data_IF_551534435351
#
_entry.id   IF_551534435351
#
_cell.length_a   1.000
_cell.length_b   1.000
_cell.length_c   1.000
_cell.angle_alpha   90.00
_cell.angle_beta   90.00
_cell.angle_gamma   90.00
#
_symmetry.space_group_name_H-M   'P 1'
#
loop_
_entity.id
_entity.type
_entity.pdbx_description
1 polymer ?
#
# COMPACT_ATOMS: atom_id res chain seq x y z
N UNK A 1 -14.82 34.90 -13.07
CA UNK A 1 -14.00 35.31 -13.26
C UNK A 1 -13.03 34.01 -13.53
N UNK A 2 -12.20 33.15 -14.82
CA UNK A 2 -11.58 32.04 -15.09
C UNK A 2 -10.23 32.09 -14.81
N UNK A 3 -9.80 32.06 -13.62
CA UNK A 3 -8.38 32.15 -13.18
C UNK A 3 -7.42 30.73 -14.53
N UNK A 4 -6.82 30.73 -15.84
CA UNK A 4 -6.21 29.97 -16.83
C UNK A 4 -4.84 29.83 -15.61
N UNK A 5 -4.71 29.00 -14.99
CA UNK A 5 -3.34 28.28 -14.23
C UNK A 5 -2.74 28.01 -16.07
N UNK A 6 -2.18 28.64 -15.80
CA UNK A 6 -0.89 27.89 -16.87
C UNK A 6 -0.62 26.60 -16.19
N UNK A 7 -1.33 25.67 -16.31
CA UNK A 7 -0.50 24.11 -16.27
C UNK A 7 0.35 23.95 -17.00
N UNK A 8 1.67 23.22 -16.30
CA UNK A 8 3.42 22.85 -16.81
C UNK A 8 3.00 21.18 -18.07
N UNK A 9 3.09 21.19 -18.67
CA UNK A 9 2.84 20.66 -19.70
C UNK A 9 4.32 19.89 -20.39
N UNK A 10 4.52 18.20 -20.34
CA UNK A 10 5.47 17.49 -20.39
C UNK A 10 5.28 16.71 -21.61
N UNK A 11 5.87 16.19 -22.39
CA UNK A 11 5.86 15.52 -23.73
C UNK A 11 5.97 13.85 -23.07
N UNK A 12 4.90 13.02 -23.36
CA UNK A 12 4.61 11.68 -22.72
C UNK A 12 5.73 10.97 -23.02
N UNK A 13 7.00 11.20 -23.95
CA UNK A 13 7.85 10.02 -24.06
C UNK A 13 9.19 10.66 -22.91
N UNK A 14 8.77 11.97 -22.37
CA UNK A 14 9.88 12.26 -21.26
C UNK A 14 9.35 11.95 -19.74
N UNK A 15 7.95 11.36 -19.95
CA UNK A 15 7.30 11.32 -18.49
C UNK A 15 7.66 9.72 -18.17
N UNK A 16 7.50 8.68 -19.35
CA UNK A 16 7.86 7.64 -19.86
C UNK A 16 9.81 7.49 -19.17
N UNK A 17 10.34 8.14 -19.68
CA UNK A 17 11.62 8.19 -19.10
C UNK A 17 11.56 8.18 -17.78
N UNK A 18 10.86 9.22 -17.20
CA UNK A 18 11.01 9.41 -15.97
C UNK A 18 10.58 8.23 -14.91
N UNK A 19 9.71 7.63 -14.99
CA UNK A 19 9.08 6.00 -14.88
C UNK A 19 10.00 5.17 -14.40
N UNK A 20 11.07 5.15 -15.84
CA UNK A 20 12.05 4.24 -15.77
C UNK A 20 13.40 4.93 -14.68
N UNK A 21 13.43 5.87 -15.08
CA UNK A 21 14.95 6.49 -13.98
C UNK A 21 14.36 6.29 -12.51
N UNK A 22 13.21 6.47 -12.65
CA UNK A 22 12.65 6.80 -11.05
C UNK A 22 12.49 5.36 -10.48
N UNK A 23 12.22 4.69 -11.25
CA UNK A 23 11.37 3.49 -11.39
C UNK A 23 9.94 3.68 -10.35
N UNK A 24 9.29 4.00 -11.00
CA UNK A 24 8.03 4.91 -10.48
C UNK A 24 6.84 4.41 -10.87
N UNK A 25 6.35 2.77 -10.81
CA UNK A 25 5.36 2.22 -11.74
C UNK A 25 4.42 2.68 -10.41
N UNK A 26 4.51 3.34 -9.48
CA UNK A 26 2.88 3.95 -9.02
C UNK A 26 2.65 5.37 -9.47
N UNK A 27 3.51 6.14 -10.48
CA UNK A 27 2.81 7.12 -11.29
C UNK A 27 2.17 7.08 -12.28
N UNK A 28 0.98 7.41 -12.31
CA UNK A 28 0.04 7.49 -13.51
C UNK A 28 -0.32 8.86 -14.09
N UNK A 29 -0.58 9.25 -15.26
CA UNK A 29 -0.58 10.36 -15.67
C UNK A 29 -1.86 10.20 -17.18
N UNK A 30 -2.61 11.37 -17.61
CA UNK A 30 -3.57 11.49 -18.47
C UNK A 30 -2.72 12.61 -19.30
N UNK A 31 -2.93 11.98 -20.85
CA UNK A 31 -2.02 12.66 -21.81
C UNK A 31 -3.26 12.67 -23.13
N UNK A 32 -3.23 13.67 -23.65
CA UNK A 32 -4.08 14.40 -24.80
C UNK A 32 -3.22 13.56 -26.15
N UNK A 33 -2.01 12.66 -26.01
CA UNK A 33 -2.09 11.44 -27.17
C UNK A 33 -0.66 12.37 -27.53
N UNK A 34 0.12 13.73 -26.81
CA UNK A 34 1.24 13.67 -27.29
C UNK A 34 2.05 14.73 -25.63
N UNK A 35 1.40 15.05 -25.08
CA UNK A 35 1.51 15.60 -23.89
C UNK A 35 0.59 15.39 -22.87
N UNK A 36 1.46 15.17 -21.41
CA UNK A 36 1.22 14.99 -20.17
C UNK A 36 0.48 16.83 -19.59
N UNK A 37 -0.91 16.05 -19.54
CA UNK A 37 -1.60 17.10 -18.33
C UNK A 37 -1.49 17.27 -17.08
N UNK A 38 -1.52 16.06 -16.25
CA UNK A 38 -2.11 15.68 -14.96
C UNK A 38 -1.23 14.46 -14.78
N UNK A 39 -0.67 14.46 -13.49
CA UNK A 39 -0.04 12.85 -12.73
C UNK A 39 -0.89 12.74 -11.46
N UNK A 40 -0.65 10.95 -11.21
CA UNK A 40 -1.99 11.29 -10.08
C UNK A 40 -0.73 9.98 -9.54
N UNK A 41 -0.84 9.60 -8.30
CA UNK A 41 -0.14 8.85 -7.61
C UNK A 41 -1.39 7.04 -7.25
N UNK A 42 -0.77 6.33 -8.19
CA UNK A 42 -2.07 5.15 -7.88
C UNK A 42 -1.82 4.79 -6.53
N UNK A 43 -0.61 4.39 -5.52
CA UNK A 43 -0.97 4.09 -4.25
C UNK A 43 -1.40 4.88 -3.41
N UNK A 44 -0.70 6.39 -3.56
CA UNK A 44 -1.56 7.46 -2.49
C UNK A 44 -3.34 7.41 -3.02
N UNK A 45 -3.44 7.74 -4.21
CA UNK A 45 -4.86 7.28 -4.15
C UNK A 45 -5.93 6.51 -3.88
N UNK A 46 -5.09 4.84 -3.78
CA UNK A 46 -5.86 3.76 -3.02
C UNK A 46 -5.76 3.47 -1.84
N UNK A 47 -5.04 4.28 -0.91
CA UNK A 47 -4.74 4.77 0.69
C UNK A 47 -4.94 6.04 1.29
N UNK A 48 -6.18 6.68 0.07
CA UNK A 48 -6.19 8.57 0.60
C UNK A 48 -6.94 8.32 2.45
N UNK A 49 -7.59 7.86 2.39
CA UNK A 49 -8.50 7.86 3.65
C UNK A 49 -7.57 7.52 5.40
N UNK A 50 -6.78 6.56 4.65
CA UNK A 50 -5.37 5.98 5.75
C UNK A 50 -4.21 7.14 5.50
N UNK A 51 -3.98 7.81 4.82
CA UNK A 51 -2.72 8.86 4.67
C UNK A 51 -2.98 9.82 4.90
N UNK A 52 -4.48 10.59 5.15
CA UNK A 52 -5.10 11.69 5.66
C UNK A 52 -4.30 12.56 7.27
N UNK A 53 -3.46 11.24 7.64
CA UNK A 53 -2.88 11.56 8.88
C UNK A 53 -1.70 11.98 8.77
N UNK A 54 -1.03 12.21 7.66
CA UNK A 54 0.45 12.10 7.11
C UNK A 54 0.40 13.77 7.79
N UNK A 55 1.81 13.98 7.97
CA UNK A 55 2.47 15.70 7.80
C UNK A 55 2.40 16.05 6.47
N UNK A 56 1.71 17.32 6.26
CA UNK A 56 1.77 18.16 4.74
C UNK A 56 0.90 16.96 3.71
N UNK A 57 0.14 16.43 4.50
CA UNK A 57 -0.86 15.94 3.52
C UNK A 57 -1.48 16.66 2.73
N UNK A 58 -1.12 16.26 1.05
CA UNK A 58 -1.60 16.93 -0.22
C UNK A 58 -2.09 16.36 -0.58
N UNK A 59 -3.85 16.51 -1.10
CA UNK A 59 -4.63 15.75 -2.49
C UNK A 59 -4.15 16.20 -3.81
N UNK A 60 -3.25 16.63 -3.85
CA UNK A 60 -2.19 17.08 -5.56
C UNK A 60 -2.22 15.45 -6.38
N UNK A 61 -1.28 14.83 -5.56
CA UNK A 61 -1.36 13.93 -6.54
C UNK A 61 -2.62 12.39 -6.33
N UNK A 62 -3.07 13.31 -5.65
CA UNK A 62 -4.41 12.24 -5.39
C UNK A 62 -5.62 12.30 -6.76
N UNK A 63 -6.22 14.03 -6.30
CA UNK A 63 -6.88 13.95 -7.51
C UNK A 63 -6.41 14.42 -8.75
N UNK A 64 -4.94 14.68 -9.00
CA UNK A 64 -4.19 15.28 -10.06
C UNK A 64 -3.69 16.76 -9.92
N UNK A 65 -2.23 16.35 -10.25
CA UNK A 65 -1.24 17.02 -10.29
C UNK A 65 -1.32 18.06 -11.45
N UNK A 66 -1.71 19.21 -11.90
CA UNK A 66 -1.39 19.71 -13.05
C UNK A 66 0.29 20.90 -13.64
N UNK A 67 1.07 20.48 -12.55
CA UNK A 67 2.70 20.27 -12.24
C UNK A 67 2.80 19.23 -12.73
N UNK A 68 3.39 19.26 -13.89
CA UNK A 68 3.98 17.86 -14.74
C UNK A 68 5.52 18.36 -14.88
N UNK A 69 6.41 18.53 -13.66
CA UNK A 69 7.66 18.32 -13.49
C UNK A 69 8.55 17.62 -12.89
N UNK A 70 9.51 17.12 -13.63
CA UNK A 70 10.35 15.78 -12.66
C UNK A 70 10.22 16.07 -11.72
N UNK A 71 10.73 17.56 -10.98
CA UNK A 71 11.32 17.67 -9.08
C UNK A 71 9.82 17.59 -8.44
N UNK A 72 9.02 17.83 -9.14
CA UNK A 72 7.35 17.93 -8.20
C UNK A 72 7.35 16.22 -8.07
N UNK A 73 7.87 15.11 -9.16
CA UNK A 73 7.53 13.88 -8.80
C UNK A 73 8.36 13.11 -7.85
N UNK A 74 9.67 13.64 -7.83
CA UNK A 74 10.86 13.62 -7.33
C UNK A 74 10.37 13.89 -5.55
N UNK A 75 10.26 15.39 -5.16
CA UNK A 75 9.19 15.64 -4.03
C UNK A 75 8.13 14.76 -3.20
N UNK A 76 7.36 14.14 -4.70
CA UNK A 76 6.04 13.45 -4.16
C UNK A 76 6.98 12.13 -3.41
N UNK A 77 7.81 11.14 -4.48
CA UNK A 77 8.82 9.97 -3.71
C UNK A 77 8.90 10.13 -2.48
N UNK A 78 9.48 11.64 -1.99
CA UNK A 78 10.07 11.30 -0.54
C UNK A 78 9.39 12.05 0.24
N UNK A 79 8.05 12.21 0.03
CA UNK A 79 6.78 12.72 0.99
C UNK A 79 6.68 12.03 1.89
N UNK A 80 6.50 11.93 3.26
CA UNK A 80 5.62 11.24 4.18
C UNK A 80 4.40 10.44 3.46
N UNK A 81 3.51 11.46 2.97
CA UNK A 81 2.44 10.42 2.30
C UNK A 81 2.74 9.73 1.49
N UNK A 82 3.84 9.81 0.91
CA UNK A 82 3.64 8.37 -0.35
C UNK A 82 4.59 7.25 0.45
N UNK A 83 5.43 7.81 1.26
CA UNK A 83 5.97 6.39 2.05
C UNK A 83 5.11 5.75 2.89
N UNK A 84 4.05 6.09 3.49
CA UNK A 84 2.85 5.88 4.27
C UNK A 84 2.02 5.00 3.92
N UNK A 85 1.82 5.43 2.24
CA UNK A 85 1.07 4.94 1.22
C UNK A 85 1.60 3.80 0.51
N UNK A 86 2.86 4.10 0.48
CA UNK A 86 4.00 2.35 0.28
C UNK A 86 3.87 1.99 1.43
N UNK A 87 4.31 1.80 2.52
CA UNK A 87 4.01 0.57 3.34
C UNK A 87 2.85 -0.09 3.97
N UNK A 88 1.62 0.96 3.72
CA UNK A 88 0.46 0.45 3.77
C UNK A 88 0.12 -0.66 2.67
N UNK A 89 0.30 -0.42 1.57
CA UNK A 89 0.58 -1.45 0.35
C UNK A 89 1.34 -2.53 0.20
N UNK A 90 2.41 -2.25 0.96
CA UNK A 90 3.28 -3.30 1.17
C UNK A 90 2.62 -4.46 2.06
N UNK A 91 1.92 -3.55 3.02
CA UNK A 91 1.90 -4.45 4.35
C UNK A 91 0.30 -5.24 4.03
N UNK A 92 -0.31 -4.74 2.77
CA UNK A 92 -1.66 -5.57 2.05
C UNK A 92 -1.02 -6.84 1.27
N UNK A 93 -0.11 -5.99 0.62
CA UNK A 93 0.19 -7.24 -0.87
C UNK A 93 1.34 -8.62 0.32
N UNK A 94 2.14 -8.43 1.34
CA UNK A 94 2.62 -9.19 2.09
C UNK A 94 1.00 -10.08 2.98
N UNK A 95 0.43 -9.51 3.73
CA UNK A 95 -0.81 -10.20 3.94
C UNK A 95 -1.79 -10.74 3.04
N UNK A 96 -1.83 -10.64 2.21
CA UNK A 96 -2.28 -12.06 1.16
C UNK A 96 -1.69 -12.64 0.90
N UNK A 97 -0.26 -12.21 0.48
CA UNK A 97 0.57 -13.26 -0.10
C UNK A 97 1.01 -14.28 1.20
N UNK A 98 1.01 -13.70 2.22
CA UNK A 98 1.00 -14.74 3.39
C UNK A 98 -0.40 -15.08 3.59
N UNK A 99 -1.43 -14.74 3.76
CA UNK A 99 -2.61 -15.84 4.04
C UNK A 99 -2.62 -17.02 2.74
N UNK A 100 -2.15 -16.44 1.41
CA UNK A 100 -2.68 -17.42 0.10
C UNK A 100 -1.45 -18.65 0.09
N UNK A 101 -0.20 -18.31 0.74
CA UNK A 101 1.12 -19.62 0.57
C UNK A 101 1.27 -19.81 1.71
N UNK A 102 0.89 -19.22 2.85
CA UNK A 102 1.16 -20.06 4.30
C UNK A 102 0.08 -20.39 4.87
N UNK A 103 -1.16 -20.12 5.00
CA UNK A 103 -2.53 -20.61 5.62
C UNK A 103 -3.34 -21.20 4.37
N UNK A 104 -3.35 -20.96 3.02
CA UNK A 104 -3.91 -21.70 2.03
C UNK A 104 -3.23 -22.80 1.56
N UNK A 105 -2.07 -22.84 1.45
CA UNK A 105 -0.97 -23.98 0.85
C UNK A 105 -0.53 -24.73 1.70
N UNK A 106 -0.39 -24.48 2.84
CA UNK A 106 0.02 -25.31 4.19
C UNK A 106 -1.03 -26.05 4.89
N UNK A 107 -0.21 -27.52 4.64
CA UNK A 107 -1.00 -28.14 5.56
C UNK A 107 -1.90 -28.07 6.83
N UNK A 108 -1.44 -27.54 7.76
CA UNK A 108 -1.49 -27.05 8.92
C UNK A 108 -2.67 -25.42 8.98
N UNK A 109 -2.23 -24.68 8.02
CA UNK A 109 -3.23 -23.75 7.06
C UNK A 109 -4.86 -24.38 7.00
N UNK A 110 -4.74 -25.21 5.75
CA UNK A 110 -5.59 -25.64 5.63
C UNK A 110 -6.54 -26.31 6.39
N UNK A 111 -6.06 -27.70 7.55
CA UNK A 111 -6.91 -28.05 8.38
C UNK A 111 -7.52 -26.80 9.23
N UNK A 112 -6.54 -26.00 9.34
CA UNK A 112 -7.37 -25.00 10.71
C UNK A 112 -8.61 -24.23 9.91
N UNK A 113 -8.46 -24.26 8.36
CA UNK A 113 -9.52 -23.31 7.59
C UNK A 113 -10.52 -24.50 7.23
N UNK A 114 -10.51 -25.77 7.22
CA UNK A 114 -11.63 -26.86 7.41
C UNK A 114 -12.21 -27.40 8.18
N UNK A 115 -11.77 -26.68 9.89
CA UNK A 115 -12.18 -27.28 11.22
C UNK A 115 -13.79 -26.58 11.13
N UNK A 116 -14.43 -27.55 12.02
CA UNK A 116 -15.52 -27.07 12.66
C UNK A 116 -15.58 -26.14 13.41
N UNK A 117 -16.40 -25.00 12.90
CA UNK A 117 -16.51 -24.61 14.21
C UNK A 117 -16.02 -24.57 15.65
N UNK A 118 -16.28 -25.37 16.39
CA UNK A 118 -16.70 -26.26 17.51
C UNK A 118 -15.09 -26.45 18.00
N UNK A 119 -14.84 -27.14 16.92
CA UNK A 119 -13.30 -27.45 17.12
C UNK A 119 -12.00 -26.51 16.81
N UNK A 120 -12.71 -25.57 16.38
CA UNK A 120 -11.62 -24.05 16.16
C UNK A 120 -11.73 -23.21 17.42
N UNK A 121 -12.74 -23.16 18.07
CA UNK A 121 -13.26 -22.59 19.52
C UNK A 121 -12.37 -23.35 20.47
N UNK A 122 -12.33 -24.82 20.55
CA UNK A 122 -11.28 -25.39 21.44
C UNK A 122 -9.38 -25.10 21.08
N UNK A 123 -9.38 -25.34 20.00
CA UNK A 123 -8.27 -25.45 19.69
C UNK A 123 -7.08 -23.75 19.90
N UNK A 124 -8.17 -22.51 19.46
CA UNK A 124 -7.71 -21.83 20.39
C UNK A 124 -7.87 -21.67 21.72
N UNK A 125 -8.25 -21.96 22.48
CA UNK A 125 -8.19 -22.02 23.92
C UNK A 125 -6.83 -23.00 24.22
N UNK A 126 -7.02 -23.82 23.37
CA UNK A 126 -5.68 -24.96 23.67
C UNK A 126 -4.33 -24.15 23.48
N UNK A 127 -4.02 -23.25 22.33
CA UNK A 127 -3.04 -22.43 21.66
C UNK A 127 -2.89 -21.56 22.96
N UNK A 128 -3.97 -21.15 23.30
CA UNK A 128 -3.85 -19.52 24.58
C UNK A 128 -3.27 -20.39 25.75
N UNK A 129 -3.78 -21.75 26.35
CA UNK A 129 -3.23 -22.19 27.61
C UNK A 129 -1.88 -22.38 27.34
N UNK A 130 -1.63 -23.32 26.44
CA UNK A 130 0.06 -23.51 26.16
C UNK A 130 0.64 -22.81 25.72
N UNK A 131 0.36 -21.60 25.25
CA UNK A 131 1.34 -20.29 25.19
C UNK A 131 1.50 -19.37 26.71
N UNK A 132 0.56 -19.08 27.25
CA UNK A 132 0.64 -18.94 28.66
C UNK A 132 1.43 -19.66 29.45
N UNK A 133 1.46 -20.89 29.73
CA UNK A 133 2.17 -21.70 30.12
C UNK A 133 3.66 -21.76 29.77
N UNK A 134 4.28 -22.06 28.55
CA UNK A 134 5.85 -21.60 28.15
C UNK A 134 5.83 -19.79 28.16
N UNK A 135 5.19 -18.89 28.41
CA UNK A 135 5.54 -17.93 27.93
C UNK A 135 5.79 -17.32 30.07
N UNK A 136 4.96 -18.07 30.89
CA UNK A 136 4.79 -17.85 32.45
C UNK A 136 5.76 -19.25 32.96
N UNK A 137 7.13 -20.18 32.30
CA UNK A 137 7.73 -21.10 32.35
C UNK A 137 6.85 -21.63 33.73
N UNK A 138 5.56 -21.86 33.24
CA UNK A 138 4.76 -22.45 34.63
C UNK A 138 5.21 -24.26 34.30
N UNK A 139 5.74 -24.98 35.52
CA UNK A 139 5.87 -26.20 35.49
C UNK A 139 4.52 -27.31 34.90
N UNK A 140 4.88 -28.28 33.82
CA UNK A 140 4.00 -29.13 33.92
C UNK A 140 3.74 -30.21 34.96
N UNK A 141 2.65 -29.61 35.59
CA UNK A 141 2.26 -30.56 36.76
C UNK A 141 1.35 -31.89 36.15
N UNK A 142 2.10 -33.09 36.38
CA UNK A 142 1.23 -34.26 36.19
C UNK A 142 0.07 -34.24 36.72
#
# INVERSE_FOLDING_TARGET
MASSSKGCTSKVNTVKKWKETLNADWLEYDDDGKVVNLLRCKVCTSKEERITSAKNFSRTFITGSAIVKKNTVVNHQYSDQHRMAVKLNLKETLKEKYVDEYVNENPIGQGLNKMAADDRGRMEHLFNASYTVCKEELPFKK
#
